data_IF_599285881615
#
_entry.id   IF_599285881615
#
_cell.length_a   1.000
_cell.length_b   1.000
_cell.length_c   1.000
_cell.angle_alpha   90.00
_cell.angle_beta   90.00
_cell.angle_gamma   90.00
#
_symmetry.space_group_name_H-M   'P 1'
#
loop_
_entity.id
_entity.type
_entity.pdbx_description
1 polymer ?
#
# COMPACT_ATOMS: atom_id res chain seq x y z
N UNK A 1 19.69 14.07 60.73
CA UNK A 1 20.42 13.90 59.41
C UNK A 1 20.31 13.07 58.64
N UNK A 2 20.53 12.14 58.77
CA UNK A 2 20.87 10.71 57.73
C UNK A 2 19.03 10.69 57.04
N UNK A 3 18.62 11.60 56.89
CA UNK A 3 17.31 11.78 55.99
C UNK A 3 17.61 11.97 55.07
N UNK A 4 18.72 12.40 54.30
CA UNK A 4 18.93 13.01 52.92
C UNK A 4 18.95 11.76 52.04
N UNK A 5 19.41 10.69 52.62
CA UNK A 5 19.60 9.33 51.24
C UNK A 5 18.04 8.85 50.67
N UNK A 6 17.51 9.31 51.35
CA UNK A 6 16.22 8.36 50.90
C UNK A 6 15.64 9.08 50.02
N UNK A 7 15.57 10.03 49.58
CA UNK A 7 14.78 10.24 48.09
C UNK A 7 15.78 10.20 47.12
N UNK A 8 16.83 9.73 46.89
CA UNK A 8 17.49 9.61 45.96
C UNK A 8 17.07 8.78 44.98
N UNK A 9 16.23 7.50 45.18
CA UNK A 9 15.81 6.52 44.89
C UNK A 9 14.87 6.73 43.97
N UNK A 10 13.88 7.50 44.53
CA UNK A 10 13.04 7.20 43.74
C UNK A 10 13.11 7.96 42.48
N UNK A 11 14.18 8.57 42.44
CA UNK A 11 14.33 9.64 41.00
C UNK A 11 14.67 8.35 39.78
N UNK A 12 14.94 6.95 40.56
CA UNK A 12 15.22 6.24 39.10
C UNK A 12 14.25 5.50 38.56
N UNK A 13 13.01 5.46 39.48
CA UNK A 13 11.42 4.93 39.18
C UNK A 13 11.14 5.43 37.87
N UNK A 14 11.41 6.79 37.02
CA UNK A 14 10.85 7.13 36.30
C UNK A 14 11.46 6.85 34.80
N UNK A 15 12.38 6.23 34.92
CA UNK A 15 13.44 5.91 33.94
C UNK A 15 12.56 4.71 33.51
N UNK A 16 11.97 3.88 34.03
CA UNK A 16 11.64 2.82 33.23
C UNK A 16 10.45 3.00 32.27
N UNK A 17 9.82 4.17 32.45
CA UNK A 17 8.80 4.26 31.36
C UNK A 17 8.98 4.45 30.03
N UNK A 18 10.24 4.87 29.56
CA UNK A 18 10.70 5.19 28.52
C UNK A 18 10.54 3.92 27.58
N UNK A 19 10.89 2.81 28.12
CA UNK A 19 11.34 1.43 27.34
C UNK A 19 10.16 1.08 26.76
N UNK A 20 8.60 1.27 27.00
CA UNK A 20 7.65 0.92 26.88
C UNK A 20 7.30 1.47 25.13
N UNK A 21 8.06 2.42 24.54
CA UNK A 21 7.62 2.98 23.39
C UNK A 21 8.80 2.17 22.41
N UNK A 22 9.31 0.93 22.82
CA UNK A 22 10.49 0.61 22.01
C UNK A 22 9.71 -0.94 21.41
N UNK A 23 8.21 -1.37 21.76
CA UNK A 23 7.97 -2.34 21.41
C UNK A 23 7.01 -2.48 20.26
N UNK A 24 7.11 -1.58 19.52
CA UNK A 24 6.59 -1.96 17.92
C UNK A 24 7.12 -2.75 17.10
N UNK A 25 6.81 -3.86 16.51
CA UNK A 25 7.76 -4.24 15.69
C UNK A 25 7.17 -4.24 14.53
N UNK A 26 7.69 -4.17 13.34
CA UNK A 26 6.96 -4.21 11.94
C UNK A 26 7.80 -5.57 11.37
N UNK A 27 6.56 -6.40 10.28
CA UNK A 27 6.99 -7.54 9.93
C UNK A 27 8.29 -6.88 8.17
N UNK A 28 8.56 -8.17 7.92
CA UNK A 28 9.86 -7.52 7.08
C UNK A 28 9.23 -7.33 5.41
N UNK A 29 7.83 -7.95 5.21
CA UNK A 29 7.49 -8.28 4.52
C UNK A 29 7.14 -6.39 3.79
N UNK A 30 7.31 -6.46 2.07
CA UNK A 30 6.70 -5.20 1.06
C UNK A 30 5.40 -5.58 0.75
N UNK A 31 4.38 -4.44 1.36
CA UNK A 31 3.06 -4.31 1.14
C UNK A 31 3.04 -3.49 -0.15
N UNK A 32 1.95 -4.09 -1.06
CA UNK A 32 1.58 -3.35 -2.39
C UNK A 32 1.01 -2.04 -2.01
N UNK A 33 1.22 -0.92 -2.19
CA UNK A 33 0.05 0.51 -1.91
C UNK A 33 -0.52 0.25 -3.36
N UNK A 34 -0.72 -0.47 -4.40
CA UNK A 34 -2.16 -0.35 -5.51
C UNK A 34 -2.35 -1.88 -5.97
N UNK A 35 -3.43 -2.42 -5.73
CA UNK A 35 -4.07 -3.88 -5.98
C UNK A 35 -4.84 -3.29 -6.86
N UNK A 36 -5.03 -3.60 -8.39
CA UNK A 36 -5.64 -3.00 -9.16
C UNK A 36 -6.50 -4.80 -10.11
N UNK A 37 -7.97 -5.12 -10.29
CA UNK A 37 -8.07 -5.87 -10.61
C UNK A 37 -9.11 -5.24 -12.08
N UNK A 38 -9.08 -5.88 -13.59
CA UNK A 38 -9.78 -5.07 -14.38
C UNK A 38 -10.39 -6.14 -14.91
N UNK A 39 -11.79 -5.93 -15.21
CA UNK A 39 -12.69 -6.32 -16.01
C UNK A 39 -13.27 -5.90 -17.28
N UNK A 40 -14.01 -6.54 -17.99
CA UNK A 40 -14.12 -5.46 -19.39
C UNK A 40 -15.94 -5.54 -18.67
N UNK A 41 -16.56 -4.62 -18.86
CA UNK A 41 -17.79 -3.85 -18.42
C UNK A 41 -19.00 -5.05 -19.02
N UNK A 42 -18.67 -5.92 -20.50
CA UNK A 42 -19.94 -6.26 -20.84
C UNK A 42 -19.93 -8.04 -19.85
N UNK A 43 -18.57 -8.11 -19.24
CA UNK A 43 -18.50 -10.20 -19.04
C UNK A 43 -18.95 -9.97 -17.48
N UNK A 44 -19.98 -10.78 -17.26
CA UNK A 44 -20.98 -10.70 -16.42
C UNK A 44 -19.76 -11.50 -15.10
N UNK A 45 -18.42 -12.25 -15.63
CA UNK A 45 -17.58 -12.96 -14.75
C UNK A 45 -16.95 -12.10 -13.69
N UNK A 46 -17.04 -12.64 -12.17
CA UNK A 46 -16.10 -11.82 -11.53
C UNK A 46 -14.44 -11.87 -11.38
N UNK A 47 -14.03 -12.93 -12.04
CA UNK A 47 -12.93 -13.46 -12.00
C UNK A 47 -11.75 -12.01 -13.05
N UNK A 48 -11.32 -11.15 -12.42
CA UNK A 48 -10.62 -10.07 -13.45
C UNK A 48 -9.72 -10.79 -14.72
N UNK A 49 -9.36 -9.73 -15.38
CA UNK A 49 -8.65 -10.32 -16.97
C UNK A 49 -7.33 -9.89 -16.72
N UNK A 50 -6.13 -10.49 -17.29
CA UNK A 50 -4.72 -9.54 -17.65
C UNK A 50 -4.18 -10.20 -18.93
N UNK A 51 -4.62 -10.73 -19.78
CA UNK A 51 -4.56 -11.09 -21.30
C UNK A 51 -4.16 -9.59 -22.13
N UNK A 52 -3.18 -9.32 -21.95
CA UNK A 52 -3.13 -7.82 -23.25
C UNK A 52 -3.11 -6.68 -22.18
N UNK A 53 -3.69 -7.32 -21.07
CA UNK A 53 -3.74 -5.45 -20.09
C UNK A 53 -2.36 -5.10 -19.70
N UNK A 54 -2.27 -3.68 -19.92
CA UNK A 54 -1.06 -2.77 -19.06
C UNK A 54 -1.67 -2.13 -17.81
N UNK A 55 -0.96 -1.72 -16.56
CA UNK A 55 -1.27 -1.09 -16.02
C UNK A 55 -0.62 -0.42 -15.53
N UNK A 56 -0.16 0.74 -15.46
CA UNK A 56 0.56 1.61 -15.32
C UNK A 56 -0.03 2.76 -13.97
N UNK A 57 0.96 2.69 -12.91
CA UNK A 57 0.72 4.11 -11.85
C UNK A 57 1.46 5.04 -12.01
N UNK A 58 1.45 6.43 -12.12
CA UNK A 58 2.78 7.80 -12.18
C UNK A 58 2.31 8.61 -10.87
N UNK A 59 3.13 9.15 -10.69
CA UNK A 59 3.46 10.04 -9.69
C UNK A 59 4.57 10.86 -10.29
N UNK A 60 3.78 11.90 -10.57
CA UNK A 60 4.32 13.44 -11.35
C UNK A 60 5.24 12.37 -12.34
N UNK A 61 7.39 12.80 -11.91
CA UNK A 61 7.68 12.01 -12.96
C UNK A 61 7.86 10.80 -12.68
N UNK A 62 7.47 9.90 -11.88
CA UNK A 62 7.68 8.13 -11.71
C UNK A 62 6.39 7.34 -12.33
N UNK A 63 6.91 6.30 -13.07
CA UNK A 63 6.09 5.61 -13.20
C UNK A 63 6.65 4.18 -13.15
N UNK A 64 5.24 3.23 -12.83
CA UNK A 64 5.55 2.38 -12.21
C UNK A 64 4.66 0.74 -13.20
N UNK A 65 5.22 -0.15 -13.94
CA UNK A 65 4.18 -1.30 -14.67
C UNK A 65 3.75 -1.72 -13.50
N UNK A 66 1.91 -2.27 -13.58
CA UNK A 66 2.13 -2.87 -12.14
C UNK A 66 1.84 -4.46 -12.73
N UNK A 67 2.00 -5.38 -11.53
CA UNK A 67 2.29 -6.92 -12.11
C UNK A 67 1.60 -7.94 -11.24
N UNK A 68 1.38 -8.69 -12.09
CA UNK A 68 0.14 -10.25 -11.62
C UNK A 68 0.97 -10.85 -11.24
N UNK A 69 0.80 -12.00 -10.49
CA UNK A 69 1.68 -13.15 -10.09
C UNK A 69 0.70 -14.56 -10.56
N UNK A 70 -0.41 -14.50 -10.60
CA UNK A 70 -1.54 -15.49 -10.51
C UNK A 70 -2.25 -15.47 -11.35
N UNK A 71 -2.23 -16.07 -12.29
CA UNK A 71 -3.06 -16.16 -13.83
C UNK A 71 -4.22 -16.66 -13.75
N UNK A 72 -4.32 -16.95 -12.62
CA UNK A 72 -6.21 -17.43 -12.50
C UNK A 72 -7.07 -16.26 -11.66
N UNK A 73 -6.25 -15.26 -10.80
CA UNK A 73 -6.96 -14.52 -10.41
C UNK A 73 -6.38 -13.14 -10.32
N UNK A 74 -5.85 -12.88 -11.83
CA UNK A 74 -4.91 -11.91 -11.77
C UNK A 74 -5.23 -10.68 -10.97
N UNK A 75 -4.34 -10.16 -10.19
CA UNK A 75 -4.67 -8.45 -9.58
C UNK A 75 -3.25 -7.92 -10.27
N UNK A 76 -3.17 -7.38 -10.11
CA UNK A 76 -1.98 -6.23 -10.90
C UNK A 76 -1.86 -5.41 -9.27
N UNK A 77 -0.53 -5.32 -8.68
CA UNK A 77 0.33 -5.19 -7.50
C UNK A 77 1.48 -4.17 -7.97
N UNK A 78 1.26 -3.15 -7.54
CA UNK A 78 2.55 -2.03 -7.22
C UNK A 78 2.69 -0.72 -6.35
N UNK A 79 3.79 0.23 -6.61
CA UNK A 79 3.73 0.80 -5.87
C UNK A 79 4.34 0.45 -4.07
N UNK A 80 5.08 -0.74 -4.03
CA UNK A 80 5.01 -1.48 -2.61
C UNK A 80 6.07 -0.37 -1.61
N UNK A 81 5.38 -0.31 -0.59
CA UNK A 81 5.94 0.66 0.25
C UNK A 81 6.27 2.00 -0.14
N UNK A 82 5.31 2.53 -0.75
CA UNK A 82 5.71 4.14 -1.48
C UNK A 82 4.14 4.43 -1.28
N UNK A 83 3.88 5.36 -0.15
CA UNK A 83 3.00 6.67 0.07
C UNK A 83 2.94 7.57 -0.90
N UNK A 84 2.29 7.54 -1.55
CA UNK A 84 2.15 9.18 -2.82
C UNK A 84 0.47 8.60 -2.99
N UNK A 85 0.82 9.60 -3.97
CA UNK A 85 -0.78 9.91 -4.93
C UNK A 85 -0.92 9.91 -6.10
N UNK A 86 -1.52 8.67 -6.92
CA UNK A 86 -0.89 7.79 -8.24
C UNK A 86 -2.59 8.58 -9.07
N UNK A 87 -2.04 8.16 -10.18
CA UNK A 87 -3.28 8.01 -11.28
C UNK A 87 -2.86 7.27 -12.11
N UNK A 88 -3.79 6.20 -12.64
CA UNK A 88 -3.55 4.70 -12.49
C UNK A 88 -4.19 4.50 -14.15
N UNK A 89 -3.57 4.31 -15.15
CA UNK A 89 -3.96 4.08 -16.56
C UNK A 89 -3.73 2.81 -16.95
N UNK A 90 -4.83 2.00 -17.19
CA UNK A 90 -5.13 0.53 -17.77
C UNK A 90 -5.55 0.71 -19.04
N UNK A 91 -4.40 0.20 -20.07
CA UNK A 91 -4.91 -0.22 -21.77
C UNK A 91 -4.71 -1.35 -22.01
N UNK A 92 -5.68 -1.52 -22.45
CA UNK A 92 -5.83 -3.05 -23.97
C UNK A 92 -5.99 -2.74 -25.46
N UNK A 93 -5.41 -3.52 -26.00
CA UNK A 93 -5.37 -3.29 -27.96
C UNK A 93 -7.22 -3.37 -28.07
N UNK A 94 -7.83 -2.71 -28.56
CA UNK A 94 -9.61 -2.44 -28.73
C UNK A 94 -10.59 -2.20 -28.07
N UNK A 95 -9.90 -1.50 -26.36
CA UNK A 95 -10.69 -0.82 -25.67
C UNK A 95 -10.36 0.63 -25.46
N UNK A 96 -11.09 1.00 -25.06
CA UNK A 96 -10.86 2.69 -24.55
C UNK A 96 -9.69 2.79 -23.43
N UNK A 97 -8.49 3.59 -23.52
CA UNK A 97 -7.77 4.05 -22.44
C UNK A 97 -8.57 4.57 -20.52
N UNK A 98 -8.80 3.61 -19.74
CA UNK A 98 -9.28 4.27 -18.95
C UNK A 98 -7.97 4.77 -17.97
N UNK A 99 -8.23 6.02 -17.09
CA UNK A 99 -7.56 6.66 -16.47
C UNK A 99 -8.31 7.22 -15.43
N UNK A 100 -7.87 7.00 -14.05
CA UNK A 100 -8.37 7.05 -12.97
C UNK A 100 -7.86 8.37 -11.94
N UNK A 101 -8.98 8.70 -11.09
CA UNK A 101 -9.37 9.95 -10.17
C UNK A 101 -7.46 9.37 -9.26
N UNK A 102 -6.98 10.40 -8.90
CA UNK A 102 -6.15 9.98 -7.94
C UNK A 102 -6.30 9.48 -7.07
N UNK A 103 -5.47 8.72 -6.67
CA UNK A 103 -6.07 7.47 -5.66
C UNK A 103 -4.60 7.82 -4.49
N UNK A 104 -5.29 8.04 -3.38
CA UNK A 104 -3.55 8.33 -2.25
C UNK A 104 -3.66 7.04 -0.98
N UNK A 105 -2.31 6.78 -1.41
CA UNK A 105 -1.96 5.48 -0.65
C UNK A 105 -0.93 6.14 0.52
N UNK A 106 -1.56 5.99 1.47
CA UNK A 106 -0.98 6.49 2.67
C UNK A 106 -0.38 5.31 3.73
N UNK A 107 0.02 5.45 4.31
CA UNK A 107 0.79 4.47 5.50
C UNK A 107 0.72 4.65 7.01
N UNK A 108 0.71 3.56 7.65
CA UNK A 108 0.90 3.25 9.31
C UNK A 108 2.33 3.63 9.28
N UNK A 109 2.41 3.21 10.94
CA UNK A 109 3.50 3.50 11.37
C UNK A 109 5.02 2.38 10.48
N UNK A 110 4.39 0.96 10.37
CA UNK A 110 5.22 -0.02 9.82
C UNK A 110 4.99 0.10 8.42
N UNK A 111 3.69 0.03 7.49
CA UNK A 111 3.80 -0.53 5.98
C UNK A 111 2.76 0.54 5.44
N UNK A 112 2.44 0.77 4.67
CA UNK A 112 1.44 1.52 3.50
C UNK A 112 0.53 0.56 3.47
N UNK A 113 -0.98 1.47 3.52
CA UNK A 113 -2.28 0.73 3.54
C UNK A 113 -2.73 0.72 1.91
N UNK A 114 -2.99 -0.80 1.32
CA UNK A 114 -3.53 -0.95 0.37
C UNK A 114 -4.16 -0.56 -0.26
N UNK A 115 -4.39 0.15 -1.35
CA UNK A 115 -5.68 0.29 -1.82
C UNK A 115 -6.04 -0.65 -3.09
N UNK A 116 -7.36 -0.99 -2.96
CA UNK A 116 -7.73 -1.93 -3.46
C UNK A 116 -8.62 -1.05 -4.90
N UNK A 117 -8.33 -1.42 -5.61
CA UNK A 117 -9.53 -0.34 -7.56
C UNK A 117 -9.45 -1.90 -8.28
N UNK A 118 -10.72 -1.70 -8.17
CA UNK A 118 -11.55 -2.15 -10.21
C UNK A 118 -11.80 -1.91 -11.06
N UNK A 119 -11.29 -1.49 -11.59
CA UNK A 119 -11.41 -1.09 -13.08
C UNK A 119 -12.08 -1.79 -14.44
N UNK A 120 -13.39 -1.00 -14.85
CA UNK A 120 -13.86 -1.64 -15.54
C UNK A 120 -14.00 -1.45 -17.18
N UNK A 121 -13.18 -1.91 -18.04
CA UNK A 121 -12.47 -1.24 -19.38
C UNK A 121 -14.19 -1.28 -20.56
N UNK A 122 -14.08 -0.46 -20.91
CA UNK A 122 -15.48 -0.33 -22.29
C UNK A 122 -14.70 -0.82 -23.63
#
# INVERSE_FOLDING_TARGET
>A
MKKGAIYLFFVLLFSCQASDLDDIFCTTEAKSGLNVSVHLVESSSSIPISDGVTVVATDGNYSETLQFFDAQNPIFYGAYERARTYTITVTKAGRQTYVSQPIVVTRDICHVISQTIMVLLL
#
